data_IF_881711128669
#
_entry.id   IF_881711128669
#
_cell.length_a   1.000
_cell.length_b   1.000
_cell.length_c   1.000
_cell.angle_alpha   90.00
_cell.angle_beta   90.00
_cell.angle_gamma   90.00
#
_symmetry.space_group_name_H-M   'P 1'
#
loop_
_entity.id
_entity.type
_entity.pdbx_description
1 polymer ?
#
# COMPACT_ATOMS: atom_id res chain seq x y z
N UNK A 1 32.70 -30.81 2.84
CA UNK A 1 33.92 -30.86 1.27
C UNK A 1 32.85 -30.74 0.14
N UNK A 2 33.58 -29.82 -0.67
CA UNK A 2 33.07 -28.68 -1.49
C UNK A 2 32.74 -29.35 -2.63
N UNK A 3 32.03 -30.06 -3.38
CA UNK A 3 32.06 -30.65 -5.12
C UNK A 3 32.87 -30.10 -5.57
N UNK A 4 33.80 -29.89 -6.15
CA UNK A 4 34.30 -29.33 -7.37
C UNK A 4 33.66 -29.51 -8.55
N UNK A 5 33.16 -28.79 -9.16
CA UNK A 5 32.77 -29.05 -10.60
C UNK A 5 34.08 -29.48 -11.48
N UNK A 6 33.67 -30.44 -12.71
CA UNK A 6 34.74 -30.87 -13.49
C UNK A 6 34.80 -30.04 -14.59
N UNK A 7 35.98 -29.84 -15.37
CA UNK A 7 36.27 -28.70 -16.25
C UNK A 7 36.31 -29.66 -17.39
N UNK A 8 35.27 -29.10 -18.79
CA UNK A 8 34.97 -29.97 -19.59
C UNK A 8 36.56 -30.15 -20.30
N UNK A 9 37.06 -31.62 -20.51
CA UNK A 9 38.10 -31.56 -21.34
C UNK A 9 39.03 -32.65 -19.84
N UNK A 10 38.98 -32.33 -18.85
CA UNK A 10 39.58 -33.37 -17.86
C UNK A 10 38.84 -34.89 -17.98
N UNK A 11 40.00 -35.84 -17.87
CA UNK A 11 39.96 -37.38 -18.49
C UNK A 11 38.70 -37.72 -17.36
N UNK A 12 37.95 -38.65 -17.68
CA UNK A 12 37.19 -39.26 -16.64
C UNK A 12 37.93 -40.46 -16.10
N UNK A 13 37.76 -39.90 -14.75
CA UNK A 13 38.14 -41.08 -13.90
C UNK A 13 37.37 -41.25 -12.99
N UNK A 14 36.83 -42.81 -13.68
CA UNK A 14 35.63 -43.18 -12.96
C UNK A 14 35.95 -44.34 -11.48
N UNK A 15 35.53 -43.59 -10.72
CA UNK A 15 36.05 -44.02 -9.48
C UNK A 15 35.14 -45.77 -9.21
N UNK A 16 34.69 -46.25 -9.49
CA UNK A 16 34.41 -48.08 -9.84
C UNK A 16 34.88 -48.40 -11.06
N UNK A 17 35.50 -49.57 -10.75
CA UNK A 17 35.97 -50.37 -11.71
C UNK A 17 34.66 -51.04 -12.32
N UNK A 18 33.97 -51.02 -13.77
CA UNK A 18 32.91 -51.71 -14.27
C UNK A 18 33.37 -52.04 -15.65
N UNK A 19 32.76 -53.30 -15.62
CA UNK A 19 33.06 -53.39 -17.05
C UNK A 19 32.75 -52.68 -18.07
N UNK A 20 33.58 -52.80 -19.15
CA UNK A 20 33.50 -52.12 -20.36
C UNK A 20 32.16 -52.35 -21.38
N UNK A 21 31.59 -53.27 -21.33
CA UNK A 21 30.08 -53.51 -21.68
C UNK A 21 29.12 -52.58 -21.12
N UNK A 22 29.14 -53.11 -19.85
CA UNK A 22 27.83 -52.02 -18.95
C UNK A 22 28.39 -50.77 -18.34
N UNK A 23 29.65 -50.42 -19.17
CA UNK A 23 29.94 -49.05 -19.20
C UNK A 23 29.36 -48.20 -20.51
N UNK A 24 29.31 -48.84 -21.41
CA UNK A 24 28.88 -48.44 -22.49
C UNK A 24 27.49 -48.45 -22.78
N UNK A 25 26.61 -49.26 -22.01
CA UNK A 25 25.18 -48.95 -21.57
C UNK A 25 25.33 -48.43 -20.44
N UNK A 26 25.55 -47.68 -19.56
CA UNK A 26 25.88 -46.54 -18.76
C UNK A 26 25.64 -44.72 -19.37
N UNK A 27 26.65 -45.20 -20.45
CA UNK A 27 27.46 -44.10 -21.18
C UNK A 27 26.71 -44.03 -22.39
N UNK A 28 25.47 -44.86 -22.59
CA UNK A 28 24.95 -45.05 -24.40
C UNK A 28 24.81 -43.18 -24.89
N UNK A 29 25.21 -43.31 -26.02
CA UNK A 29 25.41 -41.91 -26.63
C UNK A 29 23.69 -42.35 -27.09
N UNK A 30 23.02 -40.31 -26.99
CA UNK A 30 21.66 -40.24 -26.88
C UNK A 30 20.97 -40.90 -28.69
N UNK A 31 21.82 -41.19 -29.42
CA UNK A 31 21.32 -41.33 -30.90
C UNK A 31 21.82 -43.19 -30.76
N UNK A 32 21.81 -44.12 -29.48
CA UNK A 32 21.86 -45.24 -30.10
C UNK A 32 20.74 -45.68 -28.87
N UNK A 33 20.62 -47.05 -28.81
CA UNK A 33 18.86 -47.75 -28.04
C UNK A 33 19.75 -48.11 -26.93
N UNK A 34 19.83 -48.01 -25.51
CA UNK A 34 20.36 -48.64 -24.81
C UNK A 34 20.03 -50.13 -24.79
N UNK A 35 18.85 -50.22 -25.37
CA UNK A 35 18.72 -52.02 -25.54
C UNK A 35 19.54 -53.04 -26.82
N UNK A 36 19.72 -51.62 -27.96
CA UNK A 36 20.66 -52.10 -28.79
C UNK A 36 22.41 -52.78 -28.49
N UNK A 37 22.39 -51.84 -27.20
CA UNK A 37 23.99 -51.84 -26.27
C UNK A 37 24.02 -53.15 -25.58
N UNK A 38 22.82 -53.80 -25.02
CA UNK A 38 22.47 -54.66 -24.03
C UNK A 38 22.14 -55.94 -25.09
N UNK A 39 21.67 -56.18 -26.63
CA UNK A 39 22.34 -56.83 -26.93
C UNK A 39 23.36 -57.57 -27.68
N UNK A 40 24.11 -55.94 -27.85
CA UNK A 40 25.74 -56.72 -28.59
C UNK A 40 26.54 -56.85 -27.31
N UNK A 41 26.43 -56.83 -26.11
CA UNK A 41 27.03 -56.63 -24.63
C UNK A 41 26.53 -58.49 -24.51
N UNK A 42 25.38 -59.23 -24.68
CA UNK A 42 24.98 -60.08 -24.01
C UNK A 42 24.81 -61.48 -25.56
N UNK A 43 25.27 -61.09 -26.84
CA UNK A 43 25.41 -61.82 -27.50
C UNK A 43 23.72 -62.45 -28.09
N UNK A 44 23.56 -61.12 -27.60
CA UNK A 44 21.57 -61.32 -28.03
C UNK A 44 21.37 -61.53 -29.49
N UNK A 45 20.35 -62.69 -30.11
CA UNK A 45 20.51 -62.68 -31.49
C UNK A 45 19.72 -61.38 -32.13
N UNK A 46 20.23 -61.00 -33.85
CA UNK A 46 19.61 -59.75 -34.58
C UNK A 46 18.66 -59.60 -34.22
N UNK A 47 17.95 -60.79 -34.80
CA UNK A 47 15.79 -60.49 -35.08
C UNK A 47 15.05 -60.16 -34.24
N UNK A 48 15.45 -59.00 -33.67
CA UNK A 48 14.67 -58.66 -32.69
C UNK A 48 13.84 -57.56 -33.67
N UNK A 49 12.66 -57.52 -33.48
CA UNK A 49 11.60 -56.58 -33.89
C UNK A 49 12.50 -55.02 -33.58
N UNK A 50 12.12 -54.11 -34.18
CA UNK A 50 12.34 -52.40 -33.62
C UNK A 50 10.88 -52.42 -32.62
N UNK A 51 11.31 -52.20 -31.36
CA UNK A 51 10.29 -52.33 -30.11
C UNK A 51 9.30 -50.97 -31.02
N UNK A 52 7.75 -51.55 -30.85
CA UNK A 52 6.71 -50.61 -31.43
C UNK A 52 6.14 -49.34 -30.72
N UNK A 53 7.24 -48.71 -29.74
CA UNK A 53 7.01 -47.74 -28.46
C UNK A 53 8.62 -47.47 -28.19
N UNK A 54 8.12 -46.76 -27.33
CA UNK A 54 9.59 -46.09 -26.37
C UNK A 54 10.04 -47.14 -25.53
N UNK A 55 10.90 -47.29 -25.87
CA UNK A 55 11.64 -48.80 -25.30
C UNK A 55 13.18 -48.12 -24.25
N UNK A 56 13.46 -47.43 -24.41
CA UNK A 56 14.60 -46.26 -23.31
C UNK A 56 14.08 -44.71 -23.18
N UNK A 57 14.98 -44.48 -22.54
CA UNK A 57 15.61 -42.78 -22.10
C UNK A 57 15.37 -42.41 -23.33
N UNK A 58 16.63 -42.58 -24.05
CA UNK A 58 17.66 -42.30 -25.18
C UNK A 58 16.57 -42.16 -26.35
N UNK A 59 15.44 -43.57 -26.65
CA UNK A 59 14.66 -42.80 -27.94
C UNK A 59 13.38 -42.40 -27.25
N UNK A 60 13.12 -41.89 -25.85
CA UNK A 60 12.08 -40.91 -25.79
C UNK A 60 12.27 -39.65 -26.17
N UNK A 61 14.05 -39.19 -25.75
CA UNK A 61 14.71 -38.32 -25.97
C UNK A 61 14.94 -37.75 -27.43
N UNK A 62 15.59 -39.04 -28.42
CA UNK A 62 14.97 -38.60 -29.79
C UNK A 62 13.54 -38.64 -30.89
N UNK A 63 12.79 -39.00 -30.06
CA UNK A 63 11.29 -39.21 -30.04
C UNK A 63 11.13 -37.54 -29.56
N UNK A 64 11.47 -37.06 -28.76
CA UNK A 64 10.97 -35.77 -28.21
C UNK A 64 11.83 -34.71 -29.12
N UNK A 65 13.14 -34.88 -29.47
CA UNK A 65 13.77 -34.20 -30.20
C UNK A 65 13.28 -33.59 -32.15
N UNK A 66 12.62 -35.24 -32.45
CA UNK A 66 11.82 -35.12 -33.75
C UNK A 66 10.76 -34.08 -33.47
N UNK A 67 9.84 -34.56 -32.90
CA UNK A 67 8.84 -33.50 -32.50
C UNK A 67 8.89 -32.19 -32.36
N UNK A 68 10.54 -31.83 -31.69
CA UNK A 68 10.30 -30.43 -31.07
C UNK A 68 11.00 -29.63 -32.77
N UNK A 69 11.65 -31.04 -33.43
CA UNK A 69 11.74 -29.98 -34.96
C UNK A 69 11.17 -30.47 -35.61
N UNK A 70 10.07 -31.21 -35.79
CA UNK A 70 8.67 -30.63 -37.09
C UNK A 70 8.08 -29.65 -36.70
N UNK A 71 7.73 -28.84 -35.22
CA UNK A 71 6.93 -28.07 -35.16
C UNK A 71 7.63 -26.40 -35.12
N UNK A 72 8.93 -26.26 -36.49
CA UNK A 72 9.54 -25.31 -36.96
C UNK A 72 9.12 -24.78 -38.19
N UNK A 73 7.79 -25.62 -38.66
CA UNK A 73 7.49 -25.13 -40.16
C UNK A 73 6.39 -23.86 -39.56
N UNK A 74 6.44 -22.72 -40.27
CA UNK A 74 5.90 -21.37 -40.38
C UNK A 74 5.05 -20.64 -39.29
N UNK A 75 4.89 -19.33 -39.46
CA UNK A 75 4.22 -18.60 -38.33
C UNK A 75 2.82 -17.82 -39.05
N UNK A 76 1.47 -18.07 -38.45
CA UNK A 76 0.68 -17.88 -38.97
C UNK A 76 0.67 -16.35 -39.45
N UNK A 77 0.64 -16.48 -40.72
CA UNK A 77 0.14 -14.72 -41.23
C UNK A 77 -0.79 -14.66 -40.79
N UNK A 78 -0.99 -12.84 -39.68
CA UNK A 78 -2.05 -12.68 -39.33
C UNK A 78 -2.24 -11.87 -40.31
N UNK A 79 -3.44 -11.65 -40.99
CA UNK A 79 -4.06 -10.25 -41.92
C UNK A 79 -4.82 -9.71 -40.41
N UNK A 80 -4.73 -8.27 -41.12
CA UNK A 80 -5.26 -7.15 -40.77
C UNK A 80 -6.56 -7.21 -40.55
N UNK A 81 -7.18 -6.80 -39.63
CA UNK A 81 -8.61 -6.05 -39.57
C UNK A 81 -8.66 -5.47 -38.63
N UNK A 82 -8.39 -3.97 -38.52
CA UNK A 82 -8.87 -2.76 -37.94
C UNK A 82 -10.25 -2.81 -37.62
N UNK A 83 -11.15 -3.07 -36.09
CA UNK A 83 -11.90 -2.91 -35.94
C UNK A 83 -12.24 -2.23 -34.81
N UNK A 84 -12.86 -1.14 -34.77
CA UNK A 84 -12.87 0.02 -33.79
C UNK A 84 -13.26 0.02 -32.25
N UNK A 85 -12.23 0.31 -31.81
CA UNK A 85 -12.89 0.52 -29.75
C UNK A 85 -14.17 0.83 -29.41
N UNK A 86 -14.97 -0.27 -29.25
CA UNK A 86 -15.88 0.15 -28.89
C UNK A 86 -15.83 0.04 -27.29
N UNK A 87 -15.80 0.77 -26.28
CA UNK A 87 -15.83 0.25 -25.12
C UNK A 87 -17.17 -0.21 -24.44
N UNK A 88 -17.35 -1.38 -25.02
CA UNK A 88 -18.52 -2.02 -23.91
C UNK A 88 -18.14 -2.16 -22.44
N UNK A 89 -18.75 -1.56 -21.37
CA UNK A 89 -19.02 -2.28 -20.10
C UNK A 89 -19.41 -3.99 -20.27
N UNK A 90 -18.58 -5.02 -19.94
CA UNK A 90 -18.94 -6.10 -20.00
C UNK A 90 -19.73 -6.03 -18.60
N UNK A 91 -20.81 -6.06 -18.07
CA UNK A 91 -21.10 -6.88 -16.86
C UNK A 91 -21.30 -8.32 -17.85
N UNK A 92 -20.12 -9.18 -17.95
CA UNK A 92 -20.01 -10.54 -18.32
C UNK A 92 -20.78 -11.64 -17.02
N UNK A 93 -21.77 -12.36 -17.13
CA UNK A 93 -22.07 -13.48 -16.90
C UNK A 93 -21.11 -14.27 -16.45
N UNK A 94 -21.39 -14.99 -15.11
CA UNK A 94 -20.25 -15.61 -14.09
C UNK A 94 -19.66 -16.51 -14.97
N UNK A 95 -18.21 -16.67 -15.60
CA UNK A 95 -18.03 -17.64 -16.70
C UNK A 95 -18.23 -18.83 -16.06
N UNK A 96 -18.29 -19.92 -16.85
CA UNK A 96 -18.76 -20.88 -17.24
C UNK A 96 -17.73 -21.92 -16.30
N UNK A 97 -16.81 -21.85 -16.25
CA UNK A 97 -15.82 -21.94 -15.56
C UNK A 97 -15.57 -21.99 -14.35
N UNK A 98 -16.09 -20.89 -13.94
CA UNK A 98 -16.10 -20.40 -11.98
C UNK A 98 -17.66 -21.37 -11.32
N UNK A 99 -17.91 -21.82 -12.41
CA UNK A 99 -19.43 -22.64 -11.93
C UNK A 99 -19.05 -23.87 -11.91
N UNK A 100 -18.10 -24.78 -13.10
CA UNK A 100 -17.71 -25.97 -13.06
C UNK A 100 -16.63 -26.41 -11.70
N UNK A 101 -15.99 -25.11 -11.45
CA UNK A 101 -15.12 -25.56 -10.08
C UNK A 101 -16.17 -25.18 -9.12
N UNK A 102 -17.00 -24.70 -8.96
CA UNK A 102 -17.88 -24.46 -7.63
C UNK A 102 -18.09 -25.94 -7.31
N UNK A 103 -18.59 -26.44 -8.56
CA UNK A 103 -19.86 -28.06 -7.93
C UNK A 103 -18.56 -28.93 -8.24
N UNK A 104 -17.16 -28.59 -8.08
CA UNK A 104 -16.01 -29.68 -8.01
C UNK A 104 -16.13 -29.64 -6.90
N UNK A 105 -15.90 -28.31 -6.02
CA UNK A 105 -15.84 -28.80 -4.68
C UNK A 105 -16.65 -28.38 -4.08
N UNK A 106 -18.19 -29.00 -4.03
CA UNK A 106 -18.88 -29.69 -3.04
C UNK A 106 -18.91 -30.55 -2.90
N UNK A 107 -18.77 -30.61 -1.49
CA UNK A 107 -18.94 -32.08 -0.40
C UNK A 107 -19.79 -33.05 -0.64
N UNK A 108 -20.54 -32.53 -1.20
CA UNK A 108 -21.97 -33.69 -1.60
C UNK A 108 -21.70 -34.32 -2.50
N UNK A 109 -20.57 -33.97 -3.65
CA UNK A 109 -19.55 -34.87 -4.74
C UNK A 109 -18.62 -35.61 -4.60
N UNK A 110 -18.35 -35.99 -3.34
CA UNK A 110 -17.10 -36.88 -2.87
C UNK A 110 -16.93 -38.36 -3.50
N UNK A 111 -17.81 -38.17 -3.74
CA UNK A 111 -17.85 -39.64 -4.22
C UNK A 111 -17.29 -39.94 -5.99
N UNK A 112 -17.98 -38.61 -6.97
CA UNK A 112 -16.87 -38.42 -8.24
C UNK A 112 -15.39 -38.43 -7.73
N UNK A 113 -15.12 -38.04 -7.00
CA UNK A 113 -13.63 -37.39 -6.27
C UNK A 113 -12.87 -38.84 -5.86
N UNK A 114 -13.90 -39.86 -5.43
CA UNK A 114 -12.60 -41.06 -4.94
C UNK A 114 -11.98 -41.32 -6.08
N UNK A 115 -10.91 -41.74 -6.02
CA UNK A 115 -10.03 -42.42 -6.76
C UNK A 115 -10.63 -43.72 -7.38
N UNK A 116 -10.69 -44.63 -8.83
CA UNK A 116 -11.05 -45.77 -8.67
C UNK A 116 -10.37 -47.36 -7.58
N UNK A 117 -9.09 -46.56 -7.33
CA UNK A 117 -7.67 -47.51 -6.71
C UNK A 117 -7.24 -46.49 -5.83
N UNK A 118 -7.10 -46.78 -4.50
CA UNK A 118 -6.64 -46.74 -3.21
C UNK A 118 -4.85 -46.88 -3.48
N UNK A 119 -4.65 -45.79 -3.31
CA UNK A 119 -2.98 -45.79 -3.74
C UNK A 119 -2.31 -45.56 -1.96
N UNK A 120 -0.98 -45.37 -1.68
CA UNK A 120 -0.34 -45.32 -0.82
C UNK A 120 -0.65 -45.11 0.68
N UNK A 121 -1.00 -44.20 1.42
CA UNK A 121 -1.69 -43.84 2.78
C UNK A 121 -3.05 -44.19 2.86
N UNK A 122 -3.84 -43.99 2.01
CA UNK A 122 -5.23 -44.31 1.65
C UNK A 122 -5.32 -45.95 1.72
N UNK A 123 -4.64 -46.58 0.91
CA UNK A 123 -4.70 -47.97 1.19
C UNK A 123 -4.22 -48.69 2.31
N UNK A 124 -3.07 -48.36 2.72
CA UNK A 124 -2.49 -48.58 3.80
C UNK A 124 -3.54 -48.53 5.03
N UNK A 125 -4.39 -47.05 5.39
CA UNK A 125 -5.35 -47.15 5.95
C UNK A 125 -6.35 -48.33 5.99
N UNK A 126 -7.12 -48.41 4.33
CA UNK A 126 -7.81 -49.31 4.44
C UNK A 126 -7.59 -50.93 4.57
N UNK A 127 -6.41 -51.27 4.50
CA UNK A 127 -5.71 -52.24 4.95
C UNK A 127 -5.72 -52.55 6.53
N UNK A 128 -5.50 -51.52 7.20
CA UNK A 128 -5.43 -51.29 8.39
C UNK A 128 -6.70 -51.79 9.39
N UNK A 129 -7.60 -51.01 8.91
CA UNK A 129 -8.97 -51.15 8.93
C UNK A 129 -10.00 -52.47 8.80
N UNK A 130 -9.31 -53.26 7.67
CA UNK A 130 -9.91 -54.27 7.79
C UNK A 130 -9.39 -55.67 8.76
N UNK A 131 -7.93 -55.57 8.64
CA UNK A 131 -6.81 -56.51 9.45
C UNK A 131 -7.60 -56.48 11.15
N UNK A 132 -8.20 -54.68 11.51
CA UNK A 132 -8.31 -54.85 12.76
C UNK A 132 -9.58 -55.30 12.74
N UNK A 133 -10.98 -54.66 11.62
CA UNK A 133 -12.02 -55.31 12.29
C UNK A 133 -11.83 -56.81 11.82
N UNK A 134 -11.20 -57.27 11.32
CA UNK A 134 -10.90 -58.68 11.00
C UNK A 134 -10.87 -59.96 12.33
N UNK A 135 -9.73 -59.28 12.54
CA UNK A 135 -9.19 -59.55 14.54
C UNK A 135 -10.44 -59.43 15.53
N UNK A 136 -10.82 -58.27 15.45
CA UNK A 136 -12.06 -58.24 16.07
C UNK A 136 -13.20 -58.96 16.09
N UNK A 137 -13.94 -59.08 14.88
CA UNK A 137 -15.14 -59.91 14.39
C UNK A 137 -14.42 -61.52 15.08
N UNK A 138 -13.07 -61.96 14.52
CA UNK A 138 -12.89 -62.83 15.10
C UNK A 138 -13.07 -63.59 16.59
N UNK A 139 -12.63 -62.12 17.36
CA UNK A 139 -12.08 -62.71 18.86
C UNK A 139 -13.72 -62.30 19.27
N UNK A 140 -14.79 -61.61 18.96
CA UNK A 140 -15.58 -61.94 19.02
C UNK A 140 -17.24 -62.55 18.86
N UNK A 141 -17.09 -63.20 17.79
CA UNK A 141 -18.39 -64.09 17.45
C UNK A 141 -17.49 -65.13 16.95
N UNK A 142 -16.37 -65.52 16.70
CA UNK A 142 -15.91 -66.81 16.07
C UNK A 142 -14.44 -67.49 16.75
N UNK A 143 -14.30 -66.69 18.29
CA UNK A 143 -12.81 -67.42 18.96
C UNK A 143 -13.08 -69.06 19.17
N UNK A 144 -14.50 -69.60 18.73
CA UNK A 144 -14.75 -71.01 18.89
C UNK A 144 -14.83 -71.99 17.62
N UNK A 145 -14.16 -71.34 16.98
CA UNK A 145 -14.48 -71.81 15.09
C UNK A 145 -12.80 -72.63 15.06
N UNK A 146 -12.64 -73.74 14.22
CA UNK A 146 -11.74 -74.01 13.90
C UNK A 146 -10.30 -73.16 13.15
N UNK A 147 -11.11 -72.32 12.49
CA UNK A 147 -10.15 -71.39 11.43
C UNK A 147 -9.97 -70.19 12.18
N UNK A 148 -8.66 -70.16 12.11
CA UNK A 148 -8.37 -68.41 12.50
C UNK A 148 -8.96 -67.12 11.81
N UNK A 149 -8.41 -66.03 12.26
CA UNK A 149 -9.15 -64.50 11.73
C UNK A 149 -9.07 -64.68 10.35
N UNK A 150 -8.03 -65.31 9.17
CA UNK A 150 -7.79 -65.40 8.13
C UNK A 150 -9.20 -66.36 7.35
N UNK A 151 -9.75 -66.75 8.29
CA UNK A 151 -10.94 -67.70 7.95
C UNK A 151 -11.79 -67.02 7.87
N UNK A 152 -12.07 -65.61 8.36
CA UNK A 152 -13.18 -64.24 8.14
C UNK A 152 -13.34 -63.38 6.91
N UNK A 153 -12.25 -62.92 6.48
CA UNK A 153 -11.50 -62.48 5.37
C UNK A 153 -10.11 -62.69 5.10
N UNK A 154 -10.43 -63.61 4.06
CA UNK A 154 -9.15 -64.28 3.63
C UNK A 154 -8.14 -63.13 3.47
N UNK A 155 -6.54 -62.58 2.50
CA UNK A 155 -6.13 -62.14 2.41
C UNK A 155 -5.83 -61.74 1.08
N UNK A 156 -6.75 -62.66 0.38
CA UNK A 156 -6.85 -62.59 -1.41
C UNK A 156 -8.30 -61.45 -1.25
N UNK A 157 -9.05 -61.45 -0.44
CA UNK A 157 -9.93 -60.76 -0.74
C UNK A 157 -9.67 -59.26 0.31
N UNK A 158 -8.72 -59.24 1.24
CA UNK A 158 -8.96 -58.25 2.01
C UNK A 158 -8.12 -57.41 1.21
N UNK A 159 -6.89 -57.92 0.61
CA UNK A 159 -6.05 -57.08 -0.55
C UNK A 159 -7.22 -56.44 -1.62
N UNK A 160 -8.07 -57.13 -2.02
CA UNK A 160 -8.97 -56.55 -3.02
C UNK A 160 -9.87 -55.82 -2.91
N UNK A 161 -10.49 -55.57 -1.50
CA UNK A 161 -11.10 -55.15 -0.86
C UNK A 161 -10.53 -53.38 -0.15
N UNK A 162 -9.23 -54.02 0.03
CA UNK A 162 -8.66 -52.73 0.07
C UNK A 162 -8.48 -51.49 -0.94
N UNK A 163 -7.92 -52.38 -1.92
CA UNK A 163 -7.30 -51.78 -3.24
C UNK A 163 -8.41 -51.09 -4.09
N UNK A 164 -9.52 -51.50 -4.13
CA UNK A 164 -10.99 -51.19 -5.35
C UNK A 164 -11.74 -50.52 -4.55
N UNK A 165 -12.33 -48.89 -4.89
CA UNK A 165 -12.91 -48.44 -4.31
C UNK A 165 -14.60 -48.47 -4.99
N UNK A 166 -14.72 -49.40 -5.65
CA UNK A 166 -15.56 -49.29 -6.92
C UNK A 166 -16.64 -50.30 -6.28
N UNK A 167 -15.89 -51.34 -4.92
CA UNK A 167 -17.36 -52.47 -4.28
C UNK A 167 -18.20 -51.26 -3.61
N UNK A 168 -19.12 -50.87 -3.93
CA UNK A 168 -20.53 -50.43 -3.32
C UNK A 168 -21.79 -50.72 -2.95
N UNK A 169 -21.61 -52.39 -3.07
CA UNK A 169 -22.80 -53.19 -3.51
C UNK A 169 -22.58 -54.23 -3.00
N UNK A 170 -23.17 -55.21 -2.38
CA UNK A 170 -23.07 -57.17 -2.02
C UNK A 170 -22.63 -57.47 -2.97
N UNK A 171 -23.39 -57.15 -4.76
CA UNK A 171 -23.35 -57.56 -5.81
C UNK A 171 -21.79 -57.81 -6.00
N UNK A 172 -20.87 -56.31 -6.28
CA UNK A 172 -19.75 -56.30 -6.36
C UNK A 172 -18.86 -57.42 -5.74
N UNK A 173 -19.09 -57.61 -4.85
CA UNK A 173 -18.90 -58.78 -3.72
C UNK A 173 -18.31 -59.86 -4.09
N UNK A 174 -19.42 -60.52 -4.89
CA UNK A 174 -19.64 -61.93 -4.91
C UNK A 174 -18.51 -62.58 -6.11
N UNK A 175 -17.84 -61.52 -6.78
CA UNK A 175 -16.85 -62.22 -7.68
C UNK A 175 -15.45 -62.66 -6.49
N UNK A 176 -15.19 -62.29 -5.64
CA UNK A 176 -14.50 -62.21 -4.71
C UNK A 176 -14.76 -63.66 -3.89
N UNK A 177 -15.57 -64.44 -4.06
CA UNK A 177 -15.85 -65.78 -3.72
C UNK A 177 -15.62 -65.77 -1.91
N UNK A 178 -16.18 -64.63 -1.43
CA UNK A 178 -15.97 -64.49 -0.07
C UNK A 178 -17.13 -65.07 0.86
N UNK A 179 -16.98 -66.43 1.11
CA UNK A 179 -18.16 -66.98 1.90
C UNK A 179 -19.26 -66.43 2.84
N UNK A 180 -18.34 -65.67 3.45
CA UNK A 180 -18.98 -65.09 4.62
C UNK A 180 -19.63 -63.55 4.16
N UNK A 181 -19.86 -63.01 2.56
CA UNK A 181 -19.92 -61.80 2.56
C UNK A 181 -21.61 -61.99 3.07
N UNK A 182 -22.29 -62.48 2.27
CA UNK A 182 -23.52 -62.01 2.81
C UNK A 182 -24.22 -61.93 4.50
N UNK A 183 -23.40 -62.16 5.48
CA UNK A 183 -23.21 -61.90 6.87
C UNK A 183 -22.37 -60.44 7.12
N UNK A 184 -21.37 -59.97 6.37
CA UNK A 184 -20.44 -59.39 6.66
C UNK A 184 -20.10 -57.83 5.62
N UNK A 185 -20.26 -58.49 4.61
CA UNK A 185 -19.85 -57.43 3.45
C UNK A 185 -20.80 -56.34 3.24
N UNK A 186 -21.55 -55.84 4.22
CA UNK A 186 -22.64 -54.62 4.09
C UNK A 186 -21.79 -53.67 5.18
N UNK A 187 -21.62 -54.13 6.41
CA UNK A 187 -20.56 -53.68 7.19
C UNK A 187 -18.72 -53.50 6.94
N UNK A 188 -18.42 -54.35 6.24
CA UNK A 188 -17.15 -53.48 5.82
C UNK A 188 -17.26 -52.50 4.81
N UNK A 189 -17.88 -52.80 3.87
CA UNK A 189 -18.47 -52.02 2.50
C UNK A 189 -18.63 -50.28 3.42
N UNK A 190 -19.56 -50.66 4.20
CA UNK A 190 -19.78 -49.04 5.04
C UNK A 190 -18.39 -48.50 5.69
N UNK A 191 -18.07 -49.37 6.37
CA UNK A 191 -16.80 -49.14 6.75
C UNK A 191 -15.84 -48.39 5.81
N UNK A 192 -15.20 -49.40 4.96
CA UNK A 192 -14.70 -48.69 3.69
C UNK A 192 -15.13 -47.20 3.15
N UNK A 193 -16.77 -47.07 3.00
CA UNK A 193 -17.19 -45.72 2.17
C UNK A 193 -17.31 -44.74 3.39
N UNK A 194 -17.39 -44.84 4.45
CA UNK A 194 -16.76 -43.82 5.79
C UNK A 194 -15.60 -43.57 5.60
N UNK A 195 -14.10 -44.28 5.31
CA UNK A 195 -12.99 -44.02 4.81
C UNK A 195 -12.90 -42.92 3.64
N UNK A 196 -13.40 -43.74 2.34
CA UNK A 196 -13.23 -43.39 1.33
C UNK A 196 -14.09 -41.25 1.35
N UNK A 197 -14.91 -41.06 1.71
CA UNK A 197 -15.68 -40.18 2.54
C UNK A 197 -15.01 -39.14 3.19
N UNK A 198 -14.10 -39.72 3.96
CA UNK A 198 -13.29 -38.69 4.83
C UNK A 198 -12.23 -38.24 4.41
N UNK A 199 -11.68 -39.17 2.98
CA UNK A 199 -9.92 -38.86 2.97
C UNK A 199 -10.58 -37.74 1.44
N UNK A 200 -11.71 -38.43 0.77
CA UNK A 200 -12.21 -37.50 -0.33
C UNK A 200 -12.52 -36.03 0.05
N UNK A 201 -13.06 -35.75 1.54
CA UNK A 201 -13.42 -34.68 1.83
C UNK A 201 -12.52 -33.75 2.38
N UNK A 202 -11.18 -34.49 2.90
CA UNK A 202 -10.40 -34.14 3.21
C UNK A 202 -9.28 -33.12 2.25
N UNK A 203 -9.18 -33.95 1.05
CA UNK A 203 -8.87 -33.35 -0.45
C UNK A 203 -10.18 -31.94 -1.03
N UNK A 204 -11.02 -32.53 -0.91
CA UNK A 204 -11.74 -31.31 -1.34
C UNK A 204 -11.59 -29.58 -0.09
N UNK A 205 -11.68 -30.25 0.87
CA UNK A 205 -11.18 -28.99 1.64
C UNK A 205 -9.98 -28.43 1.39
N UNK A 206 -9.06 -28.93 1.36
CA UNK A 206 -7.37 -28.70 0.37
C UNK A 206 -7.64 -27.91 -0.73
N UNK A 207 -8.20 -28.39 -1.75
CA UNK A 207 -8.25 -27.54 -2.54
C UNK A 207 -9.35 -26.56 -2.65
N UNK A 208 -10.28 -26.67 -1.60
CA UNK A 208 -10.78 -25.25 -1.56
C UNK A 208 -9.99 -24.14 -0.84
N UNK A 209 -9.06 -24.58 0.32
CA UNK A 209 -8.20 -23.20 0.78
C UNK A 209 -7.47 -23.15 0.11
N UNK A 210 -6.83 -23.97 -0.95
CA UNK A 210 -6.06 -23.59 -2.22
C UNK A 210 -6.83 -22.51 -3.18
N UNK A 211 -8.00 -22.51 -3.11
CA UNK A 211 -8.57 -21.69 -4.26
C UNK A 211 -8.96 -20.47 -3.25
N UNK A 212 -9.64 -20.48 -2.32
CA UNK A 212 -9.70 -19.50 -1.37
C UNK A 212 -8.37 -18.32 -0.83
N UNK A 213 -7.15 -19.22 -0.91
CA UNK A 213 -6.06 -18.45 -0.97
C UNK A 213 -5.57 -17.41 -2.14
N UNK A 214 -5.86 -18.24 -3.36
CA UNK A 214 -6.00 -17.60 -4.37
C UNK A 214 -6.81 -16.34 -4.47
N UNK A 215 -7.85 -16.84 -4.22
CA UNK A 215 -8.92 -15.37 -4.59
C UNK A 215 -8.02 -14.31 -3.52
N UNK A 216 -8.05 -14.56 -2.72
CA UNK A 216 -7.79 -13.74 -1.39
C UNK A 216 -6.31 -12.59 -2.00
N UNK A 217 -5.63 -13.53 -2.77
CA UNK A 217 -4.58 -12.89 -2.98
C UNK A 217 -4.43 -12.23 -4.13
N UNK A 218 -5.84 -12.46 -5.21
CA UNK A 218 -6.13 -11.83 -6.82
C UNK A 218 -6.79 -10.72 -5.60
N UNK A 219 -7.66 -10.12 -4.75
CA UNK A 219 -8.05 -9.43 -3.94
C UNK A 219 -7.26 -8.21 -3.53
N UNK A 220 -6.47 -8.87 -2.68
CA UNK A 220 -5.61 -8.12 -2.47
C UNK A 220 -4.42 -7.11 -3.52
N UNK A 221 -4.24 -8.30 -4.81
CA UNK A 221 -3.24 -7.23 -5.70
C UNK A 221 -4.23 -5.80 -6.08
N UNK A 222 -5.40 -6.19 -6.13
CA UNK A 222 -6.66 -5.25 -7.03
C UNK A 222 -7.12 -4.06 -6.42
N UNK A 223 -7.06 -4.47 -4.85
CA UNK A 223 -6.83 -3.35 -3.75
C UNK A 223 -5.87 -2.16 -3.76
N UNK A 224 -4.40 -2.80 -3.97
CA UNK A 224 -3.02 -2.53 -4.19
C UNK A 224 -3.64 -1.21 -5.54
N UNK A 225 -3.05 -1.82 -6.56
CA UNK A 225 -3.42 -1.33 -7.80
C UNK A 225 -4.54 -0.43 -7.49
N UNK A 226 -5.67 -0.34 -6.96
CA UNK A 226 -6.74 0.83 -6.71
C UNK A 226 -6.32 2.15 -5.92
N UNK A 227 -5.69 1.53 -4.69
CA UNK A 227 -5.25 2.00 -3.63
C UNK A 227 -4.15 3.53 -4.67
N UNK A 228 -2.98 2.58 -5.25
CA UNK A 228 -2.14 3.60 -6.08
C UNK A 228 -2.72 4.49 -6.73
N UNK A 229 -4.20 3.91 -7.92
CA UNK A 229 -4.95 4.38 -8.75
C UNK A 229 -5.34 6.22 -7.90
N UNK A 230 -5.94 5.53 -6.35
CA UNK A 230 -6.16 6.64 -5.74
C UNK A 230 -5.27 7.90 -5.54
N UNK A 231 -3.95 7.44 -4.89
CA UNK A 231 -2.92 7.91 -4.65
C UNK A 231 -2.77 9.07 -5.49
N UNK A 232 -2.62 8.40 -7.01
CA UNK A 232 -2.43 9.26 -7.93
C UNK A 232 -3.14 10.84 -8.22
N UNK A 233 -4.52 9.82 -8.40
CA UNK A 233 -5.11 11.01 -8.29
C UNK A 233 -5.38 11.99 -7.27
N UNK A 234 -5.41 11.39 -6.08
CA UNK A 234 -4.82 12.81 -5.02
C UNK A 234 -3.84 13.69 -5.28
N UNK A 235 -2.85 13.29 -5.58
CA UNK A 235 -1.67 14.08 -5.94
C UNK A 235 -1.95 15.07 -7.33
N UNK A 236 -2.56 14.34 -7.89
CA UNK A 236 -2.91 15.02 -9.59
C UNK A 236 -3.73 16.49 -8.92
N UNK A 237 -4.76 16.29 -8.02
CA UNK A 237 -5.15 17.27 -7.60
C UNK A 237 -4.72 18.10 -6.28
N UNK A 238 -3.96 17.78 -5.20
CA UNK A 238 -3.24 18.85 -4.74
C UNK A 238 -2.12 19.78 -5.53
N UNK A 239 -1.87 18.95 -7.07
CA UNK A 239 -1.05 19.68 -8.24
C UNK A 239 -1.68 20.86 -8.95
N UNK A 240 -3.01 20.55 -8.88
CA UNK A 240 -4.25 21.34 -9.58
C UNK A 240 -4.36 22.71 -8.45
N UNK A 241 -4.79 22.12 -7.95
CA UNK A 241 -5.14 23.18 -6.44
C UNK A 241 -3.96 24.37 -5.87
N UNK A 242 -2.82 23.29 -5.88
CA UNK A 242 -1.37 24.34 -5.99
C UNK A 242 -1.02 25.21 -7.02
N UNK A 243 -1.35 24.78 -8.25
CA UNK A 243 -1.09 25.61 -9.44
C UNK A 243 -2.52 27.32 -9.26
N UNK A 244 -3.40 26.76 -8.94
CA UNK A 244 -4.64 27.34 -8.80
C UNK A 244 -4.48 28.95 -7.45
N UNK A 245 -3.84 27.73 -6.34
CA UNK A 245 -3.56 28.68 -5.36
C UNK A 245 -2.35 30.16 -5.93
N UNK A 246 -1.30 29.12 -6.37
CA UNK A 246 -0.24 30.12 -7.16
C UNK A 246 -0.65 31.35 -7.95
N UNK A 247 -1.58 31.17 -9.19
CA UNK A 247 -2.33 31.99 -9.59
C UNK A 247 -3.04 33.52 -8.86
N UNK A 248 -4.11 32.66 -8.20
CA UNK A 248 -5.01 33.42 -7.21
C UNK A 248 -3.42 34.24 -6.39
N UNK A 249 -2.33 33.70 -5.89
CA UNK A 249 -1.71 34.90 -5.14
C UNK A 249 -0.87 35.98 -5.95
N UNK A 250 -0.74 35.44 -7.13
CA UNK A 250 -0.28 36.53 -8.30
C UNK A 250 -1.24 37.68 -8.80
N UNK A 251 -2.57 37.41 -8.52
CA UNK A 251 -3.64 38.22 -8.77
C UNK A 251 -3.62 39.16 -7.91
N UNK A 252 -3.96 38.76 -6.71
CA UNK A 252 -3.97 39.13 -5.24
C UNK A 252 -2.44 40.53 -4.83
N UNK A 253 -1.47 39.88 -5.30
CA UNK A 253 -0.11 41.08 -5.64
C UNK A 253 -0.39 41.79 -6.68
N UNK A 254 -0.68 41.64 -7.42
CA UNK A 254 -0.99 42.34 -9.04
C UNK A 254 -1.72 43.49 -8.24
N UNK A 255 -3.23 42.93 -7.63
CA UNK A 255 -4.06 44.21 -6.94
C UNK A 255 -3.70 44.97 -5.69
N UNK A 256 -3.02 44.46 -4.92
CA UNK A 256 -2.13 45.04 -3.92
C UNK A 256 -1.53 46.27 -3.96
N UNK A 257 -1.05 45.97 -5.45
CA UNK A 257 0.18 46.80 -6.17
C UNK A 257 -0.73 48.05 -6.32
N UNK A 258 -1.14 47.38 -7.45
CA UNK A 258 -2.57 48.79 -7.76
C UNK A 258 -2.79 49.86 -6.70
N UNK A 259 -3.44 49.31 -5.83
CA UNK A 259 -4.48 49.57 -4.47
C UNK A 259 -2.99 50.71 -3.93
N UNK A 260 -1.95 50.04 -3.44
CA UNK A 260 -0.59 50.95 -2.72
C UNK A 260 -0.15 52.04 -3.89
N UNK A 261 -0.32 52.01 -4.89
CA UNK A 261 0.27 53.36 -6.40
C UNK A 261 -0.78 54.43 -6.06
N UNK A 262 -2.27 53.82 -5.91
CA UNK A 262 -3.30 54.92 -6.10
C UNK A 262 -3.18 55.19 -4.26
N UNK A 263 -3.30 54.91 -3.59
CA UNK A 263 -3.18 55.82 -2.00
C UNK A 263 -1.98 56.38 -2.00
N UNK A 264 -0.45 55.96 -2.77
CA UNK A 264 -0.12 56.51 -2.49
C UNK A 264 0.22 58.34 -3.23
N UNK A 265 -0.59 57.82 -4.32
CA UNK A 265 -0.77 59.11 -5.17
C UNK A 265 -1.73 60.39 -4.54
N UNK A 266 -2.79 59.49 -3.79
CA UNK A 266 -3.94 60.29 -2.84
C UNK A 266 -3.33 60.87 -1.72
N UNK A 267 -1.98 60.34 -1.28
CA UNK A 267 -1.05 60.54 0.04
C UNK A 267 -0.22 62.01 -0.34
N UNK A 268 0.39 61.45 -1.29
CA UNK A 268 0.86 62.71 -2.04
C UNK A 268 0.02 64.07 -2.37
N UNK A 269 -1.12 63.85 -3.00
CA UNK A 269 -2.21 64.65 -3.02
C UNK A 269 -2.12 65.83 -2.11
N UNK A 270 -2.78 64.88 -1.23
CA UNK A 270 -2.70 65.74 0.73
C UNK A 270 -1.75 65.86 0.97
N UNK A 271 -0.42 65.78 1.01
CA UNK A 271 0.39 66.34 1.67
C UNK A 271 0.87 67.87 0.41
N UNK A 272 0.47 67.74 -0.76
CA UNK A 272 1.05 69.12 -1.37
C UNK A 272 -0.59 69.92 -1.10
N UNK A 273 -1.78 70.03 -0.47
CA UNK A 273 -2.87 70.66 -0.01
C UNK A 273 -2.55 70.81 1.48
N UNK A 274 -1.78 70.42 2.08
CA UNK A 274 -1.82 70.53 3.70
C UNK A 274 -0.45 71.60 3.86
N UNK A 275 0.67 71.55 2.70
CA UNK A 275 1.65 72.34 2.45
C UNK A 275 1.43 73.58 1.65
N UNK A 276 0.30 73.63 1.33
CA UNK A 276 -0.12 75.24 0.95
C UNK A 276 -0.72 75.63 1.59
N UNK A 277 -1.82 74.70 2.77
CA UNK A 277 -2.77 75.38 4.12
C UNK A 277 -1.61 75.91 5.08
N UNK A 278 -0.34 75.04 5.34
CA UNK A 278 0.56 75.60 6.20
C UNK A 278 1.49 76.60 5.76
N UNK A 279 1.70 76.50 4.53
CA UNK A 279 2.04 78.54 3.96
C UNK A 279 1.39 79.74 4.26
N UNK A 280 -0.21 79.56 3.70
CA UNK A 280 -1.43 80.12 4.15
C UNK A 280 -1.01 80.43 5.49
N UNK A 281 -0.99 79.77 6.43
CA UNK A 281 -0.91 79.81 8.02
C UNK A 281 0.39 80.53 8.54
N UNK A 282 1.51 80.23 7.92
CA UNK A 282 2.59 80.98 8.19
C UNK A 282 2.30 82.02 7.57
N UNK A 283 1.98 82.59 6.31
CA UNK A 283 1.63 83.95 5.60
C UNK A 283 1.12 85.07 6.84
N UNK A 284 -0.54 84.44 7.32
CA UNK A 284 -1.04 85.07 8.14
C UNK A 284 -0.19 85.51 9.61
N UNK A 285 0.38 83.91 9.88
CA UNK A 285 1.37 84.62 11.68
C UNK A 285 1.96 85.75 11.49
N UNK A 286 2.71 85.74 9.62
CA UNK A 286 3.96 86.66 9.47
C UNK A 286 3.08 88.17 9.66
N UNK A 287 1.92 88.47 8.74
CA UNK A 287 1.26 89.90 9.20
C UNK A 287 1.08 89.78 10.20
N UNK A 288 0.85 89.52 11.52
CA UNK A 288 0.09 89.58 12.65
C UNK A 288 1.03 90.04 13.38
N UNK A 289 2.08 88.98 13.45
CA UNK A 289 3.45 89.39 14.45
C UNK A 289 4.13 90.99 13.32
N UNK A 290 4.07 91.18 12.34
CA UNK A 290 4.63 92.38 11.60
C UNK A 290 3.56 93.83 12.04
N UNK A 291 2.44 93.51 12.74
CA UNK A 291 0.95 94.41 13.36
C UNK A 291 2.06 94.10 14.71
N UNK A 292 1.50 93.73 15.30
CA UNK A 292 2.43 93.57 16.90
C UNK A 292 3.86 94.26 16.93
N UNK A 293 4.96 94.39 15.94
CA UNK A 293 5.83 94.97 16.23
C UNK A 293 5.81 96.37 15.55
N UNK A 294 4.54 96.93 14.86
CA UNK A 294 4.90 98.36 14.74
C UNK A 294 3.67 99.03 15.61
N UNK A 295 2.81 97.98 16.34
CA UNK A 295 2.22 98.42 17.83
C UNK A 295 3.38 98.89 18.86
N UNK A 296 4.08 97.83 19.51
CA UNK A 296 5.51 97.94 20.00
C UNK A 296 5.93 98.95 19.87
N UNK A 297 6.53 99.14 18.40
CA UNK A 297 7.49 100.49 17.95
C UNK A 297 6.45 101.58 17.92
N UNK A 298 5.71 101.76 18.08
CA UNK A 298 4.89 103.34 18.25
C UNK A 298 4.18 103.32 19.78
N UNK A 299 4.15 102.15 20.83
CA UNK A 299 4.12 102.25 22.05
C UNK A 299 5.62 102.73 22.60
N UNK A 300 6.56 102.15 22.24
CA UNK A 300 8.05 102.49 22.37
C UNK A 300 8.14 103.74 21.82
N UNK A 301 7.61 104.49 20.88
CA UNK A 301 7.75 105.71 20.70
C UNK A 301 6.82 107.19 21.33
N UNK A 302 5.69 106.45 22.03
CA UNK A 302 5.19 107.30 22.71
C UNK A 302 5.82 106.95 23.95
N UNK A 303 6.59 106.39 24.65
CA UNK A 303 6.78 106.22 25.42
C UNK A 303 7.90 107.18 26.00
N UNK A 304 9.09 107.17 24.65
CA UNK A 304 10.63 107.73 24.11
C UNK A 304 9.89 109.41 24.35
N UNK A 305 8.49 110.06 23.53
CA UNK A 305 8.51 111.29 23.71
C UNK A 305 7.48 111.35 25.55
N UNK A 306 7.13 110.90 25.83
CA UNK A 306 6.82 110.62 27.49
C UNK A 306 7.59 110.45 28.30
N UNK A 307 8.84 109.80 28.31
CA UNK A 307 10.18 110.19 28.66
C UNK A 307 10.87 111.47 28.61
N UNK A 308 10.96 111.76 27.18
CA UNK A 308 11.54 113.04 26.79
C UNK A 308 10.88 114.38 27.43
N UNK A 309 9.09 114.17 27.34
CA UNK A 309 8.52 115.09 28.15
C UNK A 309 8.76 115.51 29.67
N UNK A 310 8.99 114.20 30.38
CA UNK A 310 9.46 114.25 31.84
C UNK A 310 10.95 114.57 32.16
N UNK A 311 11.99 114.19 31.02
CA UNK A 311 13.39 114.83 31.32
C UNK A 311 13.16 116.24 30.56
N UNK A 312 12.19 116.95 30.49
CA UNK A 312 12.19 118.60 30.30
C UNK A 312 11.63 118.73 31.11
N UNK A 313 10.56 118.24 31.79
CA UNK A 313 9.78 118.62 33.27
C UNK A 313 10.67 118.39 33.97
N UNK A 314 11.41 117.55 33.94
CA UNK A 314 13.10 117.37 35.24
C UNK A 314 14.23 118.21 34.66
N UNK A 315 14.14 119.13 33.66
CA UNK A 315 15.22 119.93 33.26
C UNK A 315 14.38 121.75 33.45
N UNK A 316 12.67 121.47 33.76
CA UNK A 316 12.32 122.65 34.20
C UNK A 316 12.40 122.48 36.16
N UNK A 317 12.35 121.44 36.61
CA UNK A 317 12.25 121.24 37.48
C UNK A 317 13.68 121.52 38.25
N UNK A 318 15.00 120.92 37.66
CA UNK A 318 16.39 121.27 38.02
C UNK A 318 16.87 122.44 38.19
N UNK A 319 15.82 123.67 38.24
CA UNK A 319 16.17 125.18 38.47
C UNK A 319 16.13 125.59 39.74
N UNK A 320 15.48 124.69 40.65
CA UNK A 320 15.39 124.58 42.19
C UNK A 320 15.89 123.35 42.70
N UNK A 321 17.25 123.32 43.21
CA UNK A 321 17.77 122.44 44.17
C UNK A 321 18.27 121.36 43.50
N UNK A 322 19.38 120.93 43.44
CA UNK A 322 20.42 121.03 44.84
C UNK A 322 21.07 119.52 45.11
N UNK A 323 22.24 119.02 44.81
CA UNK A 323 22.94 118.08 45.57
C UNK A 323 22.57 116.71 46.24
N UNK A 324 23.30 115.58 45.87
CA UNK A 324 23.78 114.56 46.52
C UNK A 324 23.19 113.48 46.82
N UNK A 325 24.44 112.42 46.90
CA UNK A 325 24.37 111.32 47.27
C UNK A 325 23.62 109.98 46.92
N UNK A 326 24.30 109.65 46.43
CA UNK A 326 24.57 107.90 46.69
C UNK A 326 24.15 107.22 48.31
N UNK A 327 23.61 105.75 48.10
CA UNK A 327 23.49 104.62 48.42
C UNK A 327 22.63 103.63 48.17
N UNK A 328 23.02 102.75 47.59
CA UNK A 328 23.43 101.21 48.06
C UNK A 328 22.55 100.73 49.08
N UNK A 329 22.00 99.62 48.81
CA UNK A 329 21.88 98.26 49.56
C UNK A 329 20.55 98.62 50.24
N UNK A 330 19.60 97.24 49.27
CA UNK A 330 18.61 96.49 50.34
C UNK A 330 17.82 95.24 49.15
N UNK A 331 18.59 94.38 49.18
CA UNK A 331 18.39 92.78 50.00
C UNK A 331 17.21 92.36 50.70
N UNK A 332 16.90 91.11 50.29
CA UNK A 332 16.05 90.31 50.48
C UNK A 332 14.40 90.73 49.73
N UNK A 333 13.57 89.56 49.23
CA UNK A 333 13.47 88.39 50.05
C UNK A 333 12.04 87.74 49.01
N UNK A 334 12.91 86.43 48.78
CA UNK A 334 11.88 85.27 49.03
C UNK A 334 10.64 84.87 48.40
N UNK A 335 10.08 83.63 48.07
CA UNK A 335 8.85 82.84 47.73
C UNK A 335 8.50 83.45 46.44
N UNK A 336 7.40 81.46 45.88
CA UNK A 336 7.41 80.45 46.64
C UNK A 336 6.72 80.35 45.11
N UNK A 337 6.97 79.01 45.27
CA UNK A 337 6.01 77.69 44.46
C UNK A 337 5.39 78.14 43.14
N UNK A 338 5.51 77.11 42.23
CA UNK A 338 4.50 75.72 41.80
C UNK A 338 3.83 75.80 40.37
N UNK A 339 3.73 75.11 39.69
CA UNK A 339 4.03 73.49 40.16
C UNK A 339 4.36 72.96 38.83
N UNK A 340 4.81 71.55 39.24
CA UNK A 340 5.26 70.51 38.25
C UNK A 340 3.56 70.16 37.86
N UNK A 341 3.03 69.89 36.63
CA UNK A 341 2.14 68.26 36.62
C UNK A 341 3.01 67.18 35.99
N UNK A 342 3.34 66.37 36.84
CA UNK A 342 2.94 64.86 37.03
C UNK A 342 2.01 64.59 35.88
N UNK A 343 2.18 63.28 35.58
CA UNK A 343 1.07 62.64 34.77
C UNK A 343 0.57 62.53 32.80
N UNK A 344 1.29 61.86 32.51
CA UNK A 344 0.67 60.20 32.07
C UNK A 344 1.27 59.86 31.03
N UNK A 345 2.16 58.65 31.56
CA UNK A 345 1.90 56.83 30.65
C UNK A 345 0.78 56.97 30.45
N UNK A 346 0.47 56.52 29.25
CA UNK A 346 -0.08 55.40 29.17
C UNK A 346 0.99 54.16 28.54
N UNK A 347 1.53 52.96 28.72
CA UNK A 347 0.28 52.21 30.16
C UNK A 347 -0.88 52.11 29.15
N UNK A 348 -0.67 51.40 27.94
CA UNK A 348 -1.95 50.75 27.30
C UNK A 348 -1.31 49.52 27.21
N UNK A 349 -1.00 48.52 28.30
CA UNK A 349 -0.88 47.00 28.05
C UNK A 349 -2.12 46.43 27.45
N UNK A 350 -2.23 46.53 25.45
CA UNK A 350 -2.93 45.56 25.19
C UNK A 350 -2.33 44.34 25.43
N UNK A 351 -2.37 43.61 26.03
CA UNK A 351 -2.61 41.91 25.91
C UNK A 351 -3.62 41.59 25.05
N UNK A 352 -3.52 41.54 24.18
CA UNK A 352 -4.18 40.69 23.05
C UNK A 352 -3.31 39.04 23.16
N UNK A 353 -3.35 38.92 24.35
CA UNK A 353 -3.84 37.28 24.06
C UNK A 353 -3.62 36.65 22.75
N UNK A 354 -2.65 35.55 22.87
CA UNK A 354 -1.92 34.72 21.90
C UNK A 354 -3.44 33.50 22.76
N UNK A 355 -2.85 32.37 21.68
CA UNK A 355 -3.51 31.92 20.45
C UNK A 355 -4.71 32.09 20.52
N UNK A 356 -6.06 32.05 19.38
CA UNK A 356 -7.04 30.82 18.97
C UNK A 356 -6.85 29.67 18.71
N UNK A 357 -6.33 28.79 19.80
CA UNK A 357 -6.36 27.32 19.92
C UNK A 357 -7.64 27.41 19.62
N UNK A 358 -8.22 26.70 18.36
CA UNK A 358 -9.53 25.97 17.70
C UNK A 358 -9.47 24.64 17.71
N UNK A 359 -9.64 24.37 18.91
CA UNK A 359 -9.81 22.67 18.80
C UNK A 359 -9.51 21.79 17.61
N UNK A 360 -9.17 20.67 18.06
CA UNK A 360 -9.15 19.72 17.24
C UNK A 360 -10.84 19.16 17.79
N UNK A 361 -11.38 18.91 16.51
CA UNK A 361 -12.72 18.14 16.21
C UNK A 361 -12.42 17.02 16.38
N UNK A 362 -12.29 16.14 17.28
CA UNK A 362 -12.89 14.94 17.53
C UNK A 362 -13.73 14.11 16.51
N UNK A 363 -12.92 13.65 15.67
CA UNK A 363 -13.92 12.44 14.74
C UNK A 363 -14.09 11.46 15.19
N UNK A 364 -14.96 11.16 15.73
CA UNK A 364 -15.56 10.07 16.78
C UNK A 364 -15.87 8.59 14.94
N UNK A 365 -14.87 7.74 15.56
CA UNK A 365 -14.98 6.77 14.94
C UNK A 365 -16.14 5.52 15.50
N UNK A 366 -17.14 5.59 14.78
CA UNK A 366 -18.14 4.79 15.27
C UNK A 366 -17.87 3.48 15.21
N UNK A 367 -17.66 2.47 16.29
CA UNK A 367 -17.62 1.07 16.64
C UNK A 367 -18.59 0.24 15.85
N UNK A 368 -17.83 -0.67 15.20
CA UNK A 368 -18.67 -1.90 14.59
C UNK A 368 -19.94 -2.07 14.43
N UNK A 369 -20.06 -2.76 12.76
CA UNK A 369 -21.21 -3.68 12.87
C UNK A 369 -20.37 -5.10 12.28
N UNK A 370 -20.35 -5.69 13.59
CA UNK A 370 -20.46 -6.96 14.02
C UNK A 370 -21.73 -7.90 13.00
N UNK A 371 -21.65 -8.17 11.90
CA UNK A 371 -22.55 -9.56 11.19
C UNK A 371 -21.15 -10.82 10.47
#
# INVERSE_FOLDING_TARGET
MGKTTRKEGDPIVYRKTIESGLRMWVDAPDEQCRRDIADEYFDNPPERKPPTGECCDNCTHRRTRMIIASDDHSPPSSSSSTTAVQMASTTAAPDAVEVALLDRLDPANWAARTPALRRDNHLKQAQRLLEEWRNRTWLSRYKTQPFGAQGILPDSVLTSLASRTSFRTLEDVRELRWVLAKQHAAKVLKMLEELDREVALEEIAKEQARHDEEVARQMEKEAECERERIRKMIEAAKKLEAKEAEKARKAAEKEAKKKRKAAEKEAEKARKLAEKEAEKARKAVEKEAQKVRKAEEQAAEKARKAAEKAAEKALKKSDKTGGGKRAEGTKRKSLDKGDEPARKRPSSTFHLVHPLALVLSNVRVPPQILL
#
